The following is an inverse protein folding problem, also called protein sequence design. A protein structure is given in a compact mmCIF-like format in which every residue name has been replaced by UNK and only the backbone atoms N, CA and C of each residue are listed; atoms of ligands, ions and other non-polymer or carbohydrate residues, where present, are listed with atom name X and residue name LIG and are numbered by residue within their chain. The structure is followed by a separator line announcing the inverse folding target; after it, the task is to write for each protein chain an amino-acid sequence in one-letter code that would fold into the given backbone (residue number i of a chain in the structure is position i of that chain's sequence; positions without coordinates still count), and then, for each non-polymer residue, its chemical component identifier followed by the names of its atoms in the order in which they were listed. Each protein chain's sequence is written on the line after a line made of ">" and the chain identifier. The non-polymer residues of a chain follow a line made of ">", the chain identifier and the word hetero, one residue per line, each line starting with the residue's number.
data_IF_837087260545
#
_entry.id   IF_837087260545
#
_cell.length_a   1.000
_cell.length_b   1.000
_cell.length_c   1.000
_cell.angle_alpha   90.00
_cell.angle_beta   90.00
_cell.angle_gamma   90.00
#
_symmetry.space_group_name_H-M   'P 1'
#
loop_
_entity.id
_entity.type
_entity.pdbx_description
1 polymer ?
#
# COMPACT_ATOMS: atom_id res chain seq x y z
N UNK A 1 18.01 21.68 4.68
CA UNK A 1 17.05 21.30 4.64
C UNK A 1 17.13 20.06 3.11
N UNK A 2 17.41 20.45 1.84
CA UNK A 2 16.85 19.36 0.84
C UNK A 2 17.85 18.35 1.08
N UNK A 3 19.22 18.49 1.73
CA UNK A 3 20.10 17.17 2.16
C UNK A 3 19.36 16.40 3.53
N UNK A 4 18.20 16.89 3.87
CA UNK A 4 17.60 15.94 4.82
C UNK A 4 16.75 15.26 4.05
N UNK A 5 16.15 16.08 3.20
CA UNK A 5 14.90 15.41 2.36
C UNK A 5 15.41 14.49 2.01
N UNK A 6 16.33 14.52 1.24
CA UNK A 6 17.12 13.28 0.21
C UNK A 6 17.47 11.85 1.04
N UNK A 7 18.09 12.27 2.15
CA UNK A 7 18.37 11.80 3.02
C UNK A 7 17.25 10.39 3.95
N UNK A 8 16.29 11.30 4.48
CA UNK A 8 15.41 10.44 5.19
C UNK A 8 14.30 9.94 4.32
N UNK A 9 14.28 9.90 3.02
CA UNK A 9 13.09 9.30 2.11
C UNK A 9 14.05 8.65 0.41
N UNK A 10 15.10 8.73 0.84
CA UNK A 10 15.94 8.21 -0.26
C UNK A 10 15.49 8.48 -1.83
N UNK A 11 15.62 7.72 -2.66
CA UNK A 11 15.05 8.07 -3.82
C UNK A 11 13.60 7.65 -4.23
N UNK A 12 13.06 7.82 -3.60
CA UNK A 12 11.73 7.54 -3.47
C UNK A 12 10.92 8.62 -3.81
N UNK A 13 11.51 9.73 -4.46
CA UNK A 13 11.31 11.04 -5.32
C UNK A 13 10.19 10.86 -6.03
N UNK A 14 10.32 9.46 -7.20
CA UNK A 14 9.19 9.04 -8.23
C UNK A 14 7.55 9.03 -7.74
N UNK A 15 7.16 8.55 -6.17
CA UNK A 15 6.06 7.93 -5.42
C UNK A 15 5.63 8.92 -4.30
N UNK A 16 6.50 9.78 -3.68
CA UNK A 16 6.29 10.93 -2.88
C UNK A 16 6.90 12.07 -3.20
N UNK A 17 6.47 13.37 -2.38
CA UNK A 17 7.11 14.21 -2.33
C UNK A 17 6.92 15.23 -1.14
N UNK A 18 8.23 15.74 -0.57
CA UNK A 18 8.10 16.92 0.62
C UNK A 18 6.91 18.17 0.21
N UNK A 19 6.40 18.83 1.44
CA UNK A 19 5.76 19.53 1.22
C UNK A 19 6.84 20.80 1.35
N UNK A 20 6.91 22.30 0.92
CA UNK A 20 7.66 23.83 1.86
C UNK A 20 7.52 23.37 2.67
N UNK A 21 9.02 24.04 3.68
CA UNK A 21 9.06 23.93 4.78
C UNK A 21 7.94 25.38 5.32
N UNK A 22 7.07 24.72 6.26
CA UNK A 22 6.21 25.44 6.94
C UNK A 22 6.21 25.55 8.74
N UNK A 23 6.26 26.66 9.07
CA UNK A 23 7.37 26.63 10.78
C UNK A 23 8.14 25.56 11.06
N UNK A 24 8.77 25.38 9.99
CA UNK A 24 10.04 23.96 10.69
C UNK A 24 9.38 22.77 10.22
N UNK A 25 8.34 22.66 9.90
CA UNK A 25 7.97 21.13 9.79
C UNK A 25 7.83 21.20 8.12
N UNK A 26 7.83 19.94 8.03
CA UNK A 26 7.70 18.93 5.89
C UNK A 26 6.87 17.98 6.75
N UNK A 27 5.52 18.22 5.39
CA UNK A 27 4.94 16.83 5.23
C UNK A 27 5.39 16.22 3.91
N UNK A 28 5.08 14.73 3.92
CA UNK A 28 5.46 13.64 2.91
C UNK A 28 4.44 13.89 1.96
N UNK A 29 4.13 13.65 1.05
CA UNK A 29 3.26 13.51 0.44
C UNK A 29 2.78 12.64 -1.00
N UNK A 30 1.90 11.60 -0.78
CA UNK A 30 2.03 10.08 -1.66
C UNK A 30 1.45 11.22 -3.20
N UNK A 31 2.20 10.68 -4.34
CA UNK A 31 2.18 10.90 -5.86
C UNK A 31 1.47 10.07 -6.47
N UNK A 32 1.12 8.74 -5.72
CA UNK A 32 0.34 7.35 -6.08
C UNK A 32 -0.38 6.81 -5.19
N UNK A 33 -1.30 5.92 -5.60
CA UNK A 33 -2.33 5.46 -5.01
C UNK A 33 -0.88 4.15 -4.80
N UNK A 34 -1.23 3.15 -3.61
CA UNK A 34 -0.26 1.86 -3.19
C UNK A 34 -0.74 2.06 -1.81
N UNK A 35 0.09 0.78 -1.24
CA UNK A 35 0.32 0.58 0.11
C UNK A 35 1.70 0.86 0.54
N UNK A 36 1.35 1.96 1.60
CA UNK A 36 2.10 2.27 2.26
C UNK A 36 2.96 1.40 2.99
N UNK A 37 4.44 1.19 3.28
CA UNK A 37 5.21 1.11 3.81
C UNK A 37 6.41 1.38 4.85
N UNK A 38 6.29 0.87 5.82
CA UNK A 38 7.03 1.84 6.60
C UNK A 38 7.87 0.97 7.28
N UNK A 39 9.60 1.42 7.43
CA UNK A 39 10.58 0.60 8.46
C UNK A 39 10.32 1.26 9.84
N UNK A 40 10.22 0.42 11.27
CA UNK A 40 9.73 0.82 12.20
C UNK A 40 11.36 1.27 12.78
N UNK A 41 11.99 -0.41 12.63
CA UNK A 41 13.06 0.20 13.06
C UNK A 41 14.12 1.21 12.94
N UNK A 42 14.33 1.93 11.52
CA UNK A 42 15.02 2.62 10.88
C UNK A 42 14.10 4.04 11.62
N UNK A 43 12.70 4.13 11.62
CA UNK A 43 12.45 5.50 12.52
C UNK A 43 12.06 5.61 13.78
N UNK A 44 12.34 4.13 14.29
CA UNK A 44 12.88 4.32 16.16
C UNK A 44 14.03 4.96 16.22
N UNK A 45 14.91 4.26 15.19
CA UNK A 45 16.48 4.61 15.38
C UNK A 45 16.60 6.47 15.09
N UNK A 46 16.08 6.80 14.04
CA UNK A 46 15.92 8.27 14.02
C UNK A 46 15.16 9.11 15.09
N UNK A 47 14.30 8.78 15.43
CA UNK A 47 13.83 9.24 16.62
C UNK A 47 14.37 9.15 17.95
N UNK A 48 14.85 8.47 17.92
CA UNK A 48 15.70 8.21 19.33
C UNK A 48 16.93 9.32 19.49
N UNK A 49 17.11 10.12 18.28
CA UNK A 49 18.56 10.92 18.77
C UNK A 49 17.90 12.21 19.47
N UNK A 50 16.17 12.35 19.27
CA UNK A 50 15.74 13.00 20.20
C UNK A 50 15.71 14.55 19.76
N UNK A 51 16.22 15.21 18.60
CA UNK A 51 16.05 15.98 18.33
C UNK A 51 15.64 16.78 16.92
N UNK A 52 14.97 15.34 16.40
CA UNK A 52 14.56 14.78 15.00
C UNK A 52 13.30 14.35 15.25
N UNK A 53 12.48 14.43 14.59
CA UNK A 53 10.39 13.73 14.76
C UNK A 53 10.33 13.40 13.60
N UNK A 54 10.00 12.15 13.14
CA UNK A 54 9.16 11.79 12.09
C UNK A 54 8.31 10.88 12.44
N UNK A 55 6.99 11.59 12.12
CA UNK A 55 5.54 10.78 12.51
C UNK A 55 5.59 10.56 11.36
N UNK A 56 4.21 9.06 11.52
CA UNK A 56 4.23 8.31 10.20
C UNK A 56 2.60 8.34 10.17
N UNK A 57 1.92 7.57 9.01
CA UNK A 57 0.78 6.89 9.13
C UNK A 57 1.22 5.52 9.44
N UNK A 58 0.32 4.73 10.06
CA UNK A 58 0.86 3.26 10.17
C UNK A 58 1.32 2.80 9.00
N UNK A 59 2.37 1.72 8.67
CA UNK A 59 2.73 0.78 7.91
C UNK A 59 1.38 -0.18 7.10
N UNK A 60 1.39 -0.56 6.18
CA UNK A 60 0.79 -1.87 5.47
C UNK A 60 -0.30 -0.86 6.12
N UNK A 61 -0.79 0.31 5.52
CA UNK A 61 -2.33 0.95 5.16
C UNK A 61 -2.22 1.28 3.46
N UNK A 62 -3.51 1.36 3.16
CA UNK A 62 -3.77 1.73 1.84
C UNK A 62 -3.38 3.37 1.87
N UNK A 63 -2.48 4.37 0.93
CA UNK A 63 -2.65 5.56 0.49
C UNK A 63 -2.99 5.87 -0.51
N UNK A 64 -3.75 7.27 -0.89
CA UNK A 64 -3.83 7.49 -2.55
C UNK A 64 -3.10 8.49 -2.33
N UNK A 65 -2.85 9.01 -3.93
CA UNK A 65 -2.32 10.21 -4.13
C UNK A 65 -2.92 11.71 -3.29
N UNK A 66 -1.90 12.44 -3.03
CA UNK A 66 -2.18 13.95 -2.46
C UNK A 66 -2.50 13.39 -0.73
N UNK A 67 -2.17 11.95 -0.17
CA UNK A 67 -2.37 11.51 1.20
C UNK A 67 -1.38 12.04 1.99
N UNK A 68 -0.93 12.84 3.31
CA UNK A 68 -0.05 12.68 3.72
C UNK A 68 0.28 11.41 4.82
N UNK A 69 1.53 10.97 4.28
CA UNK A 69 2.18 9.93 4.64
C UNK A 69 2.87 10.08 6.27
N UNK A 70 3.97 11.64 6.15
CA UNK A 70 4.63 11.48 7.32
C UNK A 70 4.38 13.08 7.50
N UNK A 71 5.06 13.25 8.37
CA UNK A 71 5.38 14.85 9.41
C UNK A 71 6.49 14.49 9.72
N UNK A 72 7.83 15.44 9.06
CA UNK A 72 8.97 15.58 10.39
C UNK A 72 9.62 17.35 10.61
N UNK A 73 9.98 16.85 11.66
CA UNK A 73 10.55 18.88 11.84
C UNK A 73 11.94 18.57 13.03
N UNK A 74 12.78 19.07 12.61
CA UNK A 74 14.01 19.83 13.78
C UNK A 74 13.04 19.94 15.24
N UNK A 75 13.23 19.67 16.53
CA UNK A 75 12.87 20.16 17.62
C UNK A 75 13.51 21.66 18.10
N UNK A 76 15.05 21.58 18.00
CA UNK A 76 15.59 22.83 18.36
C UNK A 76 15.70 23.43 17.08
N UNK A 77 15.88 24.83 17.38
CA UNK A 77 16.13 26.19 16.29
C UNK A 77 17.64 25.78 15.73
N UNK A 78 18.44 24.89 16.41
CA UNK A 78 19.26 24.49 15.93
C UNK A 78 20.31 22.92 15.40
N UNK A 79 20.44 22.05 14.95
CA UNK A 79 20.80 20.97 15.28
C UNK A 79 22.08 20.85 14.96
N UNK A 80 23.12 20.04 15.38
CA UNK A 80 24.47 19.49 15.24
C UNK A 80 24.32 19.17 13.86
N UNK A 81 25.26 19.44 13.05
CA UNK A 81 25.65 18.16 11.59
C UNK A 81 25.89 17.00 11.95
N UNK A 82 26.46 16.55 12.85
CA UNK A 82 26.53 14.98 12.95
C UNK A 82 25.63 14.18 13.60
N UNK A 83 24.68 15.09 14.20
CA UNK A 83 23.22 14.11 14.38
C UNK A 83 22.73 13.94 12.94
N UNK A 84 22.66 14.82 11.73
CA UNK A 84 22.24 14.79 10.98
C UNK A 84 22.65 13.75 10.05
N UNK A 85 24.00 14.27 9.74
CA UNK A 85 24.65 12.97 8.84
C UNK A 85 24.48 11.24 9.32
N UNK A 86 24.72 11.17 10.61
CA UNK A 86 24.20 10.14 11.24
C UNK A 86 22.87 9.51 11.43
N UNK A 87 21.42 10.46 11.26
CA UNK A 87 20.07 10.26 10.62
C UNK A 87 20.21 9.60 9.83
N UNK A 88 20.56 10.62 8.24
CA UNK A 88 21.29 10.14 7.07
C UNK A 88 22.01 8.44 6.40
N UNK A 89 22.60 8.78 7.14
CA UNK A 89 23.63 7.43 7.25
C UNK A 89 22.42 6.16 7.74
N UNK A 90 21.30 5.99 8.76
CA UNK A 90 20.88 5.04 8.86
C UNK A 90 19.74 4.95 7.66
N UNK A 91 19.70 5.82 6.39
CA UNK A 91 18.92 5.68 5.25
C UNK A 91 19.53 5.28 4.09
N UNK A 92 21.03 5.13 4.08
CA UNK A 92 22.20 4.28 3.17
C UNK A 92 21.28 3.21 2.62
N UNK A 93 20.94 2.06 3.44
CA UNK A 93 20.25 0.82 2.99
C UNK A 93 18.71 0.99 2.60
N UNK A 94 17.86 2.30 2.42
CA UNK A 94 16.98 2.07 1.99
C UNK A 94 16.47 2.74 2.95
N UNK A 95 15.14 3.23 2.28
CA UNK A 95 14.06 4.82 2.68
C UNK A 95 13.60 3.99 3.83
N UNK A 96 12.71 5.06 4.88
CA UNK A 96 11.49 4.66 5.62
C UNK A 96 10.87 4.33 5.73
N UNK A 97 10.13 5.52 4.19
CA UNK A 97 8.95 4.98 3.58
C UNK A 97 8.78 4.31 2.34
N UNK A 98 8.35 3.64 1.71
CA UNK A 98 7.94 3.45 0.47
C UNK A 98 6.28 3.22 0.36
N UNK A 99 6.15 3.71 -1.09
CA UNK A 99 4.68 3.36 -1.64
C UNK A 99 4.88 1.99 -2.60
N UNK A 100 3.94 1.05 -2.15
CA UNK A 100 4.40 -0.39 -3.16
C UNK A 100 2.78 -0.22 -4.29
N UNK A 101 2.79 0.14 -5.39
CA UNK A 101 1.84 0.77 -5.87
C UNK A 101 0.99 -0.52 -6.35
N UNK A 102 -0.29 -0.87 -6.58
CA UNK A 102 -1.26 -1.77 -6.60
C UNK A 102 -0.97 -2.08 -8.16
N UNK A 103 -0.37 -3.18 -8.31
CA UNK A 103 -0.27 -4.10 -10.01
C UNK A 103 -1.53 -5.01 -10.57
N UNK A 104 -2.32 -5.64 -9.46
CA UNK A 104 -2.74 -6.61 -9.88
C UNK A 104 -4.29 -5.79 -10.86
N UNK A 105 -4.77 -6.02 -12.12
CA UNK A 105 -5.70 -5.20 -12.62
C UNK A 105 -6.76 -6.47 -13.13
N UNK A 106 -6.35 -7.85 -13.39
CA UNK A 106 -7.18 -8.97 -13.42
C UNK A 106 -7.90 -9.57 -12.43
N UNK A 107 -8.86 -9.61 -11.88
CA UNK A 107 -9.15 -10.11 -11.12
C UNK A 107 -10.47 -11.18 -11.44
N UNK A 108 -10.57 -12.45 -10.99
CA UNK A 108 -11.65 -13.50 -11.02
C UNK A 108 -12.40 -13.29 -10.19
N UNK A 109 -13.56 -13.82 -9.89
CA UNK A 109 -14.58 -14.38 -9.07
C UNK A 109 -15.37 -16.04 -8.91
N UNK A 110 -14.30 -16.93 -7.98
CA UNK A 110 -15.27 -17.88 -8.09
C UNK A 110 -16.22 -18.25 -6.92
N UNK A 111 -17.80 -18.35 -7.06
CA UNK A 111 -18.56 -18.68 -6.40
C UNK A 111 -18.67 -20.35 -6.06
N UNK A 112 -18.95 -20.02 -5.24
CA UNK A 112 -19.31 -21.47 -4.61
C UNK A 112 -21.12 -21.37 -3.78
N UNK A 113 -21.41 -22.90 -3.80
CA UNK A 113 -22.78 -23.02 -2.74
C UNK A 113 -24.12 -23.20 -3.65
N UNK A 114 -24.55 -24.62 -3.03
CA UNK A 114 -25.60 -25.46 -3.68
C UNK A 114 -26.63 -24.36 -4.10
N UNK A 115 -26.91 -23.57 -2.63
CA UNK A 115 -28.15 -22.22 -2.97
C UNK A 115 -28.22 -21.76 -3.58
N UNK A 116 -26.98 -21.26 -4.33
CA UNK A 116 -26.36 -19.86 -5.04
C UNK A 116 -27.04 -20.22 -6.79
N UNK A 117 -26.17 -21.65 -6.77
CA UNK A 117 -25.88 -22.69 -7.93
C UNK A 117 -27.29 -23.17 -8.62
N UNK A 118 -28.10 -23.29 -7.83
CA UNK A 118 -29.48 -23.81 -8.65
C UNK A 118 -30.40 -22.60 -8.07
N UNK A 119 -30.12 -21.26 -7.64
CA UNK A 119 -31.01 -20.20 -7.75
C UNK A 119 -31.98 -19.84 -6.72
N UNK A 120 -32.00 -20.46 -5.74
CA UNK A 120 -32.58 -20.50 -4.62
C UNK A 120 -32.53 -19.34 -3.67
N UNK A 121 -31.12 -18.45 -3.59
CA UNK A 121 -30.63 -17.27 -3.21
C UNK A 121 -29.66 -16.98 -4.24
N UNK A 122 -29.98 -15.41 -4.21
CA UNK A 122 -28.94 -14.56 -5.05
C UNK A 122 -27.60 -14.63 -4.42
N UNK A 123 -26.50 -14.59 -5.54
CA UNK A 123 -25.34 -14.38 -4.87
C UNK A 123 -25.04 -12.84 -4.45
N UNK A 124 -25.05 -12.70 -2.99
CA UNK A 124 -24.34 -11.30 -2.11
C UNK A 124 -23.08 -11.02 -1.98
N UNK A 125 -22.14 -12.10 -2.40
CA UNK A 125 -20.95 -11.50 -2.39
C UNK A 125 -20.41 -11.11 -3.44
N UNK A 126 -20.39 -11.51 -4.79
CA UNK A 126 -19.68 -10.83 -6.06
C UNK A 126 -19.74 -9.35 -6.43
N UNK A 127 -21.14 -8.98 -6.61
CA UNK A 127 -21.02 -7.61 -6.26
C UNK A 127 -20.27 -6.59 -5.42
N UNK A 128 -19.84 -7.28 -3.87
CA UNK A 128 -19.38 -6.87 -3.45
C UNK A 128 -17.63 -6.85 -3.10
N UNK A 129 -17.45 -7.58 -3.27
CA UNK A 129 -15.94 -7.97 -3.81
C UNK A 129 -16.01 -7.63 -5.10
N UNK A 130 -16.29 -7.07 -5.99
CA UNK A 130 -16.12 -6.48 -7.98
C UNK A 130 -15.94 -5.19 -7.52
N UNK A 131 -16.77 -4.51 -6.21
CA UNK A 131 -16.88 -3.49 -5.78
C UNK A 131 -15.92 -2.99 -5.07
N UNK A 132 -14.85 -3.53 -4.24
CA UNK A 132 -13.68 -3.74 -3.51
C UNK A 132 -12.75 -3.88 -4.41
N UNK A 133 -12.50 -4.58 -5.71
CA UNK A 133 -11.49 -4.91 -6.54
C UNK A 133 -11.26 -3.78 -7.39
N UNK A 134 -12.39 -2.93 -7.33
CA UNK A 134 -12.24 -1.26 -8.42
C UNK A 134 -11.60 -0.46 -7.38
N UNK A 135 -11.58 -0.61 -6.06
CA UNK A 135 -10.98 0.52 -5.12
C UNK A 135 -9.73 0.47 -5.20
N UNK A 136 -9.23 -0.53 -5.98
CA UNK A 136 -7.43 -1.30 -6.21
C UNK A 136 -7.21 -0.75 -7.87
N UNK A 137 -7.91 -0.09 -8.61
CA UNK A 137 -7.90 -0.37 -9.74
C UNK A 137 -7.77 -1.83 -10.36
N UNK A 138 -8.04 -2.79 -9.72
CA UNK A 138 -8.66 -4.18 -10.52
C UNK A 138 -10.08 -4.29 -11.12
N UNK A 139 -10.32 -4.79 -12.25
CA UNK A 139 -11.40 -5.21 -12.95
C UNK A 139 -11.58 -6.74 -12.70
N UNK A 140 -13.15 -7.25 -12.45
CA UNK A 140 -13.28 -8.66 -12.29
C UNK A 140 -13.29 -8.75 -14.03
N UNK A 141 -12.97 -10.13 -13.95
CA UNK A 141 -12.98 -10.24 -15.98
C UNK A 141 -13.80 -11.62 -16.39
N UNK A 142 -13.57 -12.21 -15.00
CA UNK A 142 -14.10 -14.26 -15.48
C UNK A 142 -14.96 -14.15 -14.15
N UNK A 143 -16.12 -14.61 -14.19
CA UNK A 143 -17.08 -15.25 -13.21
C UNK A 143 -17.05 -16.53 -13.21
N UNK A 144 -17.52 -17.48 -12.14
CA UNK A 144 -18.02 -19.08 -12.78
C UNK A 144 -19.05 -19.26 -11.24
N UNK A 145 -20.21 -19.44 -11.33
CA UNK A 145 -20.71 -20.32 -9.86
C UNK A 145 -20.31 -21.67 -9.96
N UNK A 146 -20.40 -22.26 -8.98
CA UNK A 146 -20.37 -23.51 -9.04
C UNK A 146 -21.02 -24.05 -7.89
N UNK A 147 -21.11 -25.71 -7.83
CA UNK A 147 -21.82 -26.36 -6.56
C UNK A 147 -21.12 -26.81 -5.71
N UNK A 148 -21.04 -27.32 -4.73
CA UNK A 148 -19.97 -27.48 -4.16
C UNK A 148 -18.91 -28.93 -4.11
N UNK A 149 -18.70 -28.71 -5.56
CA UNK A 149 -17.92 -30.27 -6.70
C UNK A 149 -16.49 -29.56 -6.60
N UNK A 150 -15.47 -30.13 -5.98
CA UNK A 150 -14.40 -29.82 -5.63
C UNK A 150 -13.53 -29.64 -6.69
N UNK A 151 -13.61 -30.61 -7.76
CA UNK A 151 -13.27 -30.84 -9.37
C UNK A 151 -13.96 -29.76 -9.67
N UNK A 152 -14.77 -29.34 -10.15
CA UNK A 152 -15.48 -27.91 -10.94
C UNK A 152 -14.94 -27.01 -10.60
N UNK A 153 -15.28 -26.62 -9.01
CA UNK A 153 -14.09 -25.57 -8.50
C UNK A 153 -12.57 -25.50 -8.78
N UNK A 154 -12.18 -26.29 -8.81
CA UNK A 154 -10.43 -26.33 -9.38
C UNK A 154 -10.48 -26.17 -11.17
N UNK A 155 -11.50 -26.55 -11.36
CA UNK A 155 -10.98 -26.68 -13.33
C UNK A 155 -11.68 -25.05 -13.66
N UNK A 156 -12.47 -24.45 -12.72
CA UNK A 156 -13.04 -23.12 -12.54
C UNK A 156 -11.99 -21.92 -12.67
N UNK A 157 -11.47 -22.25 -11.17
CA UNK A 157 -10.15 -21.56 -10.78
C UNK A 157 -9.06 -21.98 -12.13
N UNK A 158 -8.67 -23.12 -12.58
CA UNK A 158 -7.79 -23.04 -13.76
C UNK A 158 -8.01 -22.26 -14.96
N UNK A 159 -9.48 -22.39 -15.76
CA UNK A 159 -9.80 -21.80 -16.46
C UNK A 159 -9.71 -20.02 -16.68
N UNK A 160 -10.18 -19.55 -15.17
CA UNK A 160 -9.88 -18.43 -14.94
C UNK A 160 -8.12 -17.76 -14.96
N UNK A 161 -7.31 -18.84 -14.57
CA UNK A 161 -6.11 -18.20 -14.75
C UNK A 161 -5.48 -18.28 -16.18
N UNK A 162 -5.81 -19.25 -16.63
CA UNK A 162 -5.52 -19.48 -18.24
C UNK A 162 -6.07 -18.15 -18.96
N UNK A 163 -7.88 -17.85 -18.73
CA UNK A 163 -8.03 -16.49 -19.13
C UNK A 163 -6.86 -15.00 -18.79
N UNK A 164 -6.15 -14.99 -18.39
CA UNK A 164 -5.25 -14.67 -17.84
C UNK A 164 -5.42 -13.81 -16.39
N UNK A 165 -6.38 -14.24 -15.32
CA UNK A 165 -6.72 -13.58 -14.11
C UNK A 165 -5.22 -13.57 -13.18
N UNK A 166 -5.20 -12.77 -12.82
CA UNK A 166 -3.99 -12.19 -11.63
C UNK A 166 -4.30 -12.39 -10.58
N UNK A 167 -5.14 -12.61 -10.06
CA UNK A 167 -5.82 -12.89 -8.75
C UNK A 167 -7.37 -13.50 -9.03
N UNK A 168 -7.27 -14.55 -8.07
CA UNK A 168 -8.38 -15.35 -8.09
C UNK A 168 -9.38 -15.44 -6.37
N UNK A 169 -10.25 -15.08 -6.33
CA UNK A 169 -10.94 -14.80 -5.51
C UNK A 169 -12.09 -16.34 -5.42
N UNK A 170 -12.22 -16.93 -4.29
CA UNK A 170 -13.35 -18.14 -4.18
C UNK A 170 -13.99 -17.60 -3.03
N UNK A 171 -15.34 -18.01 -2.50
CA UNK A 171 -15.98 -17.75 -2.01
C UNK A 171 -17.46 -18.46 -1.94
N UNK A 172 -18.24 -18.90 -0.47
CA UNK A 172 -19.01 -19.75 -0.27
C UNK A 172 -19.72 -19.45 0.81
#
# INVERSE_FOLDING_TARGET
>A
CEAAESAVFGDTASKMHPSPVKEGKIEVIADCDGLLKVDSEKLKKVNSFGEMMIATRHGNTTVKKGDKLAGTRIIPLVIKKDKLEAASHICNDGPILDIKPFVVRKAAIITTGNEVYHGRIQDAFTPVIEKKIAEFGAQMMFHEVFDDDDKKITEGCLRAIEAGAEIVFCTG
#
